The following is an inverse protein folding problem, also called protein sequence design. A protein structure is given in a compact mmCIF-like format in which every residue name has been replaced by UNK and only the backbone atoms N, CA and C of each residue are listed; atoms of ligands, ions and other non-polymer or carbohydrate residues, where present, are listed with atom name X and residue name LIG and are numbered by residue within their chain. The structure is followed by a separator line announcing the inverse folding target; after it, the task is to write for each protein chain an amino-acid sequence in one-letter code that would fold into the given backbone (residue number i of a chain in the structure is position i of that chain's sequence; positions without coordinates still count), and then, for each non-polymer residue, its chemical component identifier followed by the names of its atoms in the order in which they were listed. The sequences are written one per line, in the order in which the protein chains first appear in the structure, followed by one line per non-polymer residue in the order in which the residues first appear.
data_IF_506434729240
#
_entry.id   IF_506434729240
#
_cell.length_a   1.000
_cell.length_b   1.000
_cell.length_c   1.000
_cell.angle_alpha   90.00
_cell.angle_beta   90.00
_cell.angle_gamma   90.00
#
_symmetry.space_group_name_H-M   'P 1'
#
loop_
_entity.id
_entity.type
_entity.pdbx_description
1 polymer ?
#
# COMPACT_ATOMS: atom_id res chain seq x y z
N UNK A 1 -24.93 -42.27 16.21
CA UNK A 1 -24.39 -41.42 16.00
C UNK A 1 -22.79 -41.75 16.40
N UNK A 2 -21.96 -41.44 15.68
CA UNK A 2 -20.52 -41.85 15.83
C UNK A 2 -19.99 -40.21 17.26
N UNK A 3 -19.43 -40.92 17.85
CA UNK A 3 -19.04 -39.59 18.98
C UNK A 3 -17.83 -39.01 18.07
N UNK A 4 -17.05 -39.40 16.73
CA UNK A 4 -16.11 -38.59 15.96
C UNK A 4 -16.79 -37.65 14.87
N UNK A 5 -17.65 -37.51 14.56
CA UNK A 5 -18.85 -36.82 13.46
C UNK A 5 -19.56 -35.25 14.36
N UNK A 6 -19.09 -35.18 15.62
CA UNK A 6 -19.72 -34.03 16.39
C UNK A 6 -18.96 -32.88 16.00
N UNK A 7 -19.51 -32.61 14.82
CA UNK A 7 -18.64 -30.87 14.56
C UNK A 7 -18.72 -29.92 15.40
N UNK A 8 -19.80 -29.50 16.62
CA UNK A 8 -20.05 -28.93 17.62
C UNK A 8 -18.62 -29.36 18.15
N UNK A 9 -18.05 -30.55 18.48
CA UNK A 9 -16.74 -30.97 19.86
C UNK A 9 -15.31 -30.47 18.93
N UNK A 10 -16.01 -30.59 17.66
CA UNK A 10 -14.41 -30.24 16.90
C UNK A 10 -13.76 -28.68 17.37
N UNK A 11 -15.23 -27.57 16.89
CA UNK A 11 -15.25 -26.76 16.77
C UNK A 11 -15.18 -25.71 18.24
N UNK A 12 -15.56 -26.82 18.97
CA UNK A 12 -15.44 -26.21 20.89
C UNK A 12 -13.94 -26.54 21.31
N UNK A 13 -12.88 -27.80 20.75
CA UNK A 13 -11.64 -28.14 20.75
C UNK A 13 -10.91 -27.27 19.96
N UNK A 14 -11.26 -26.84 18.69
CA UNK A 14 -10.47 -25.60 18.31
C UNK A 14 -10.62 -24.76 18.69
N UNK A 15 -11.77 -24.12 19.09
CA UNK A 15 -11.84 -22.22 20.21
C UNK A 15 -11.20 -22.62 21.22
N UNK A 16 -10.83 -24.05 21.50
CA UNK A 16 -9.80 -24.47 23.04
C UNK A 16 -8.20 -24.10 22.59
N UNK A 17 -7.76 -24.09 21.27
CA UNK A 17 -6.46 -24.36 20.94
C UNK A 17 -5.97 -23.22 21.38
N UNK A 18 -4.77 -23.05 22.33
CA UNK A 18 -3.95 -22.58 22.64
C UNK A 18 -3.48 -21.44 21.77
N UNK A 19 -3.60 -19.82 21.69
CA UNK A 19 -3.22 -19.01 20.78
C UNK A 19 -1.73 -18.97 20.36
N UNK A 20 -1.18 -19.87 19.32
CA UNK A 20 -0.07 -19.38 19.23
C UNK A 20 0.52 -17.94 19.26
N UNK A 21 1.15 -17.94 20.88
CA UNK A 21 2.05 -16.68 21.08
C UNK A 21 3.33 -16.32 20.25
N UNK A 22 3.81 -17.55 19.92
CA UNK A 22 5.25 -17.83 19.60
C UNK A 22 4.70 -17.97 18.11
N UNK A 23 4.26 -18.26 17.45
CA UNK A 23 3.79 -18.32 15.57
C UNK A 23 3.41 -16.53 15.29
N UNK A 24 1.93 -16.03 16.40
CA UNK A 24 2.05 -14.42 16.25
C UNK A 24 3.37 -14.01 15.75
N UNK A 25 4.10 -14.07 17.19
CA UNK A 25 5.59 -13.12 17.21
C UNK A 25 6.48 -13.65 15.93
N UNK A 26 6.68 -14.73 15.50
CA UNK A 26 7.31 -14.88 14.29
C UNK A 26 6.65 -14.20 12.95
N UNK A 27 5.70 -14.28 12.90
CA UNK A 27 4.61 -13.39 12.19
C UNK A 27 4.70 -12.23 11.79
N UNK A 28 4.52 -11.34 12.86
CA UNK A 28 5.20 -10.28 13.27
C UNK A 28 6.47 -9.82 13.02
N UNK A 29 7.33 -10.31 13.51
CA UNK A 29 9.05 -9.95 13.06
C UNK A 29 9.23 -10.22 11.41
N UNK A 30 8.72 -11.13 10.91
CA UNK A 30 8.84 -11.29 9.53
C UNK A 30 8.26 -10.35 8.78
N UNK A 31 7.21 -9.60 9.20
CA UNK A 31 6.51 -9.16 8.53
C UNK A 31 7.18 -7.43 8.84
N UNK A 32 7.48 -7.03 10.07
CA UNK A 32 8.25 -6.17 10.55
C UNK A 32 9.47 -6.03 9.40
N UNK A 33 10.18 -7.39 8.92
CA UNK A 33 11.22 -7.01 8.26
C UNK A 33 11.20 -7.13 6.84
N UNK A 34 10.18 -7.39 6.26
CA UNK A 34 9.31 -7.00 5.11
C UNK A 34 8.87 -5.73 4.53
N UNK A 35 8.62 -4.76 6.21
CA UNK A 35 8.19 -3.65 5.81
C UNK A 35 9.53 -2.72 5.76
N UNK A 36 10.52 -2.74 6.54
CA UNK A 36 11.80 -1.95 6.72
C UNK A 36 12.46 -2.13 5.29
N UNK A 37 12.75 -3.63 4.42
CA UNK A 37 12.70 -3.87 3.28
C UNK A 37 12.26 -2.57 1.66
N UNK A 38 10.25 -2.91 2.34
CA UNK A 38 9.62 -2.02 1.55
C UNK A 38 10.11 -0.50 1.71
N UNK A 39 10.81 0.21 3.19
CA UNK A 39 10.41 1.29 3.11
C UNK A 39 11.93 1.73 2.69
N UNK A 40 12.97 0.79 2.60
CA UNK A 40 14.04 0.68 1.92
C UNK A 40 14.34 0.92 0.39
N UNK A 41 13.37 0.52 -0.24
CA UNK A 41 12.97 0.57 -1.32
C UNK A 41 12.43 1.78 -2.13
N UNK A 42 11.47 2.00 -1.11
CA UNK A 42 10.59 3.46 -1.28
C UNK A 42 11.77 4.87 -0.92
N UNK A 43 13.00 4.73 -0.37
CA UNK A 43 13.82 5.88 -0.07
C UNK A 43 15.12 5.47 -1.50
N UNK A 44 15.18 4.49 -1.42
CA UNK A 44 16.17 4.11 -2.72
C UNK A 44 15.19 5.12 -4.32
N UNK A 45 13.89 4.50 -4.53
CA UNK A 45 13.40 5.22 -5.30
C UNK A 45 12.82 6.78 -5.72
N UNK A 46 12.94 7.26 -4.01
CA UNK A 46 12.99 8.77 -3.90
C UNK A 46 14.41 9.23 -4.19
N UNK A 47 15.34 9.06 -3.66
CA UNK A 47 16.60 9.15 -4.48
C UNK A 47 16.81 9.15 -6.01
N UNK A 48 16.23 8.03 -5.87
CA UNK A 48 16.83 8.03 -7.93
C UNK A 48 15.84 9.06 -8.59
N UNK A 49 14.76 9.36 -8.24
CA UNK A 49 13.82 10.26 -8.74
C UNK A 49 14.11 11.67 -8.47
N UNK A 50 15.08 12.27 -7.68
CA UNK A 50 15.48 13.12 -7.47
C UNK A 50 16.74 13.39 -7.84
N UNK A 51 17.72 12.13 -8.36
CA UNK A 51 18.80 12.40 -9.08
C UNK A 51 18.63 12.68 -10.60
N UNK A 52 17.46 11.74 -11.29
CA UNK A 52 17.06 12.14 -12.50
C UNK A 52 16.63 13.31 -12.60
N UNK A 53 15.62 13.93 -11.68
CA UNK A 53 15.24 15.56 -11.62
C UNK A 53 16.22 16.75 -11.88
N UNK A 54 17.33 16.07 -10.90
CA UNK A 54 18.37 16.87 -11.02
C UNK A 54 19.13 17.24 -12.15
N UNK A 55 19.40 15.87 -12.72
CA UNK A 55 20.18 15.77 -13.84
C UNK A 55 19.31 16.23 -14.94
N UNK A 56 17.97 16.65 -15.37
CA UNK A 56 17.24 16.94 -16.01
C UNK A 56 17.33 18.36 -15.84
N UNK A 57 17.07 18.81 -14.70
CA UNK A 57 17.48 20.04 -14.91
C UNK A 57 18.69 21.21 -15.13
N UNK A 58 19.72 19.94 -15.10
CA UNK A 58 21.19 20.38 -15.76
C UNK A 58 21.60 20.26 -17.20
N UNK A 59 20.68 19.38 -17.71
CA UNK A 59 20.26 19.00 -18.88
C UNK A 59 20.10 20.07 -19.92
N UNK A 60 19.73 21.25 -19.53
CA UNK A 60 19.21 22.00 -20.59
C UNK A 60 18.03 21.74 -21.10
N UNK A 61 17.05 21.14 -20.94
CA UNK A 61 15.75 20.53 -21.14
C UNK A 61 14.86 21.92 -21.11
N UNK A 62 14.06 21.37 -21.89
CA UNK A 62 12.68 22.74 -22.06
C UNK A 62 12.00 22.70 -20.56
N UNK A 63 11.45 24.41 -20.36
CA UNK A 63 10.40 24.16 -19.23
C UNK A 63 9.70 23.32 -18.76
N UNK A 64 8.59 23.00 -20.14
CA UNK A 64 7.25 22.03 -19.78
C UNK A 64 7.85 20.63 -19.30
N UNK A 65 8.75 19.82 -19.80
CA UNK A 65 9.61 18.71 -19.35
C UNK A 65 10.13 19.12 -17.79
N UNK A 66 11.04 19.75 -17.50
CA UNK A 66 11.47 20.17 -16.61
C UNK A 66 10.33 20.38 -15.35
N UNK A 67 9.42 21.37 -15.45
CA UNK A 67 8.01 21.12 -14.91
C UNK A 67 7.55 19.63 -14.72
N UNK A 68 7.47 19.14 -15.50
CA UNK A 68 6.86 17.52 -15.76
C UNK A 68 7.67 16.84 -14.68
N UNK A 69 8.70 16.51 -14.88
CA UNK A 69 9.52 15.97 -14.08
C UNK A 69 9.47 16.38 -12.25
N UNK A 70 9.64 17.68 -12.12
CA UNK A 70 9.67 18.41 -10.83
C UNK A 70 8.10 17.99 -9.90
N UNK A 71 7.28 18.06 -10.79
CA UNK A 71 5.78 17.72 -10.32
C UNK A 71 5.87 16.17 -9.95
N UNK A 72 6.40 15.17 -10.57
CA UNK A 72 6.92 13.68 -10.75
C UNK A 72 7.49 13.64 -9.48
N UNK A 73 8.74 14.31 -9.67
CA UNK A 73 9.33 14.30 -8.20
C UNK A 73 8.80 14.26 -6.81
N UNK A 74 7.98 15.61 -6.82
CA UNK A 74 7.28 15.77 -5.81
C UNK A 74 6.02 15.27 -5.19
N UNK A 75 5.47 14.41 -6.04
CA UNK A 75 4.47 13.72 -5.68
C UNK A 75 4.88 12.30 -5.41
N UNK A 76 6.23 11.79 -5.56
CA UNK A 76 6.78 10.48 -5.69
C UNK A 76 7.61 10.80 -4.15
N UNK A 77 7.66 12.02 -3.67
CA UNK A 77 8.28 12.14 -2.11
C UNK A 77 7.01 12.47 -1.24
N UNK A 78 5.58 13.11 -1.72
CA UNK A 78 4.64 12.77 -0.92
C UNK A 78 4.48 11.83 -0.89
N UNK A 79 4.33 11.11 -1.69
CA UNK A 79 3.84 9.06 -1.75
C UNK A 79 4.81 8.72 -0.64
N UNK A 80 5.92 8.99 -0.69
CA UNK A 80 6.81 8.09 0.21
C UNK A 80 7.06 8.13 1.21
N UNK A 81 6.43 9.87 1.66
CA UNK A 81 6.38 10.13 3.10
C UNK A 81 5.17 9.96 3.65
N UNK A 82 3.62 10.05 3.03
CA UNK A 82 2.64 9.66 3.44
C UNK A 82 2.77 8.11 3.86
N UNK A 83 3.59 6.92 2.71
CA UNK A 83 3.74 5.72 3.29
C UNK A 83 4.63 5.52 4.67
N UNK A 84 5.92 6.59 4.58
CA UNK A 84 6.30 6.54 6.07
C UNK A 84 5.38 6.52 7.26
N UNK A 85 4.69 8.23 7.33
CA UNK A 85 3.76 7.81 8.17
C UNK A 85 2.17 6.89 8.52
N UNK A 86 2.10 6.17 7.28
CA UNK A 86 1.05 5.31 7.57
C UNK A 86 1.44 3.79 7.82
N UNK A 87 2.98 3.60 7.72
CA UNK A 87 3.89 2.35 7.94
C UNK A 87 4.63 2.63 9.51
N UNK A 88 4.87 3.39 9.84
CA UNK A 88 5.42 3.99 11.08
C UNK A 88 4.89 3.73 12.23
N UNK A 89 3.29 3.60 12.62
CA UNK A 89 2.13 2.74 13.48
C UNK A 89 2.30 1.00 13.45
N UNK A 90 2.69 0.88 12.06
CA UNK A 90 3.02 -0.61 12.13
C UNK A 90 4.18 -1.52 12.58
N UNK A 91 5.45 -0.35 12.94
CA UNK A 91 6.46 -0.75 13.46
C UNK A 91 6.40 -0.49 15.07
N UNK A 92 5.77 -0.30 15.71
CA UNK A 92 5.61 -0.31 17.31
C UNK A 92 5.63 -1.39 17.55
N UNK A 93 6.31 -1.73 18.46
CA UNK A 93 6.28 -3.43 19.47
C UNK A 93 4.83 -3.57 19.82
N UNK A 94 4.48 -4.59 19.73
CA UNK A 94 3.07 -5.02 20.33
C UNK A 94 3.21 -5.24 21.68
N UNK A 95 2.79 -4.77 22.53
CA UNK A 95 2.89 -5.44 24.38
C UNK A 95 2.52 -7.04 24.25
N UNK A 96 2.76 -7.10 25.33
CA UNK A 96 3.10 -8.87 25.64
C UNK A 96 1.36 -9.37 26.10
N UNK A 97 0.71 -8.89 25.52
CA UNK A 97 -0.80 -9.32 25.94
C UNK A 97 -1.55 -9.31 24.60
N UNK A 98 -2.71 -10.27 24.84
CA UNK A 98 -3.32 -10.47 23.28
C UNK A 98 -4.18 -9.42 23.05
N UNK A 99 -4.88 -8.25 23.98
CA UNK A 99 -5.55 -7.65 24.10
C UNK A 99 -4.82 -6.52 22.93
N UNK A 100 -3.74 -6.51 23.50
CA UNK A 100 -2.42 -5.29 22.76
C UNK A 100 -2.18 -6.06 21.10
N UNK A 101 -1.84 -7.40 21.34
CA UNK A 101 -1.72 -7.63 19.95
C UNK A 101 -2.88 -7.56 18.77
N UNK A 102 -4.48 -7.33 19.60
CA UNK A 102 -5.43 -7.43 19.11
C UNK A 102 -5.63 -5.94 18.21
N UNK A 103 -5.59 -5.05 19.10
CA UNK A 103 -5.60 -3.83 19.18
C UNK A 103 -4.42 -2.99 18.15
N UNK A 104 -3.29 -3.36 18.44
CA UNK A 104 -2.18 -3.24 17.22
C UNK A 104 -2.71 -3.93 15.63
N UNK A 105 -3.30 -5.01 15.73
CA UNK A 105 -3.65 -5.82 14.21
C UNK A 105 -4.92 -4.70 13.56
N UNK A 106 -5.36 -4.43 14.54
CA UNK A 106 -6.82 -3.54 14.18
C UNK A 106 -6.02 -1.99 13.57
N UNK A 107 -5.22 -1.18 14.03
CA UNK A 107 -4.92 -0.21 13.74
C UNK A 107 -3.74 -0.78 12.06
N UNK A 108 -3.25 -1.49 12.22
CA UNK A 108 -2.70 -1.86 11.14
C UNK A 108 -3.35 -2.08 10.16
N UNK A 109 -5.02 -2.70 10.14
CA UNK A 109 -5.83 -2.41 9.54
C UNK A 109 -6.26 -1.31 9.02
N UNK A 110 -6.50 -0.70 9.65
CA UNK A 110 -6.86 0.47 9.61
C UNK A 110 -5.81 1.59 8.64
N UNK A 111 -4.79 1.36 9.04
CA UNK A 111 -4.07 2.05 7.83
C UNK A 111 -4.03 1.54 6.88
N UNK A 112 -3.84 0.24 6.89
CA UNK A 112 -4.04 -0.64 5.42
C UNK A 112 -4.95 0.28 4.51
N UNK A 113 -6.49 0.26 5.25
CA UNK A 113 -7.22 1.25 4.14
C UNK A 113 -6.98 2.78 3.71
N UNK A 114 -6.45 3.60 4.97
CA UNK A 114 -6.18 4.58 4.18
C UNK A 114 -5.16 4.83 3.52
N UNK A 115 -4.35 3.66 3.46
CA UNK A 115 -2.81 3.86 2.65
C UNK A 115 -3.34 3.26 0.96
N UNK A 116 -4.59 2.55 0.81
CA UNK A 116 -5.28 1.72 -0.22
C UNK A 116 -6.24 3.28 -0.74
N UNK A 117 -6.91 4.04 -0.06
CA UNK A 117 -7.84 5.27 -0.58
C UNK A 117 -6.66 6.34 -0.67
N UNK A 118 -5.46 6.44 -0.39
CA UNK A 118 -4.56 7.58 -1.08
C UNK A 118 -3.72 6.93 -2.06
N UNK A 119 -3.62 5.87 -2.72
CA UNK A 119 -3.05 5.42 -3.86
C UNK A 119 -3.54 5.95 -5.24
N UNK A 120 -5.11 5.81 -5.41
CA UNK A 120 -5.98 6.30 -6.61
C UNK A 120 -5.23 7.73 -6.91
N UNK A 121 -4.78 8.92 -5.64
CA UNK A 121 -4.95 10.16 -5.93
C UNK A 121 -3.28 10.49 -6.30
N UNK A 122 -2.51 9.37 -6.70
CA UNK A 122 -1.15 9.55 -7.05
C UNK A 122 -0.92 9.07 -9.14
N UNK A 123 -2.42 8.81 -9.51
CA UNK A 123 -2.97 8.38 -10.50
C UNK A 123 -2.65 9.46 -11.69
N UNK A 124 -3.84 10.67 -11.21
CA UNK A 124 -3.64 11.45 -11.85
C UNK A 124 -2.80 12.35 -12.42
N UNK A 125 -1.69 12.58 -11.09
CA UNK A 125 -0.54 12.97 -10.72
C UNK A 125 0.82 12.35 -11.58
N UNK A 126 0.52 11.59 -11.87
CA UNK A 126 1.18 10.60 -12.89
C UNK A 126 0.67 10.90 -14.28
N UNK A 127 -0.32 10.82 -14.63
CA UNK A 127 -1.16 10.98 -16.34
C UNK A 127 -0.79 12.24 -16.33
N UNK A 128 -0.72 13.85 -15.46
CA UNK A 128 -0.25 14.98 -15.73
C UNK A 128 0.90 15.30 -16.20
N UNK A 129 1.96 14.77 -15.07
CA UNK A 129 3.06 14.46 -15.83
C UNK A 129 3.81 13.68 -16.75
N UNK A 130 2.94 13.01 -17.30
CA UNK A 130 3.06 12.45 -18.67
C UNK A 130 2.95 12.84 -19.61
N UNK A 131 1.18 13.90 -19.47
CA UNK A 131 1.32 14.76 -20.42
C UNK A 131 2.24 15.59 -20.50
N UNK A 132 2.78 16.43 -19.64
CA UNK A 132 3.35 17.96 -19.40
C UNK A 132 5.12 17.03 -20.24
N UNK A 133 5.64 15.55 -19.99
CA UNK A 133 6.70 15.20 -20.78
C UNK A 133 6.57 15.04 -22.18
N UNK A 134 5.21 14.68 -22.47
CA UNK A 134 4.74 14.57 -23.35
C UNK A 134 4.72 15.81 -24.86
N UNK A 135 4.14 17.04 -23.85
CA UNK A 135 4.02 17.85 -24.42
C UNK A 135 5.69 18.71 -24.68
N UNK A 136 6.69 18.42 -23.87
CA UNK A 136 7.91 18.63 -24.54
C UNK A 136 8.29 17.73 -25.22
N UNK A 137 7.75 17.19 -25.87
CA UNK A 137 8.75 15.86 -26.62
C UNK A 137 8.92 16.51 -28.04
N UNK A 138 8.91 17.68 -28.74
CA UNK A 138 9.63 18.32 -29.53
C UNK A 138 11.36 18.31 -29.70
N UNK A 139 11.32 18.62 -27.76
CA UNK A 139 12.97 18.75 -27.39
C UNK A 139 13.37 18.06 -26.85
N UNK A 140 12.84 16.56 -26.92
CA UNK A 140 13.53 15.25 -26.39
C UNK A 140 13.37 14.16 -27.44
N UNK A 141 13.50 14.31 -28.44
CA UNK A 141 13.57 13.15 -29.92
C UNK A 141 14.61 13.13 -29.83
N UNK A 142 15.19 11.94 -30.52
CA UNK A 142 14.37 10.64 -30.29
C UNK A 142 14.38 9.19 -29.08
N UNK A 143 13.49 8.84 -28.45
CA UNK A 143 13.18 7.87 -27.45
C UNK A 143 12.44 7.29 -27.34
N UNK A 144 10.79 7.79 -28.10
CA UNK A 144 9.90 6.74 -28.06
C UNK A 144 8.95 6.94 -29.96
N UNK A 145 8.91 5.72 -29.78
CA UNK A 145 8.39 5.55 -31.41
C UNK A 145 6.96 6.03 -31.66
N UNK A 146 7.42 6.69 -32.57
CA UNK A 146 5.89 7.53 -33.33
C UNK A 146 4.62 6.55 -33.17
N UNK A 147 4.47 4.93 -33.41
CA UNK A 147 4.08 3.91 -33.41
C UNK A 147 2.97 3.27 -32.57
N UNK A 148 3.15 4.05 -30.73
CA UNK A 148 2.69 3.78 -30.43
C UNK A 148 1.06 3.99 -30.32
N UNK A 149 -0.04 2.96 -30.39
CA UNK A 149 -1.48 3.46 -30.68
C UNK A 149 -1.95 3.98 -29.10
N UNK A 150 -2.16 5.71 -30.08
CA UNK A 150 -2.42 6.12 -29.27
C UNK A 150 -4.28 5.75 -28.29
N UNK A 151 -4.71 4.81 -29.19
CA UNK A 151 -6.12 3.84 -28.23
C UNK A 151 -5.54 2.72 -27.50
N UNK A 152 -4.40 2.32 -27.52
CA UNK A 152 -4.57 0.63 -27.16
C UNK A 152 -3.86 1.16 -25.66
N UNK A 153 -2.63 2.13 -25.90
CA UNK A 153 -2.09 3.22 -24.58
C UNK A 153 -3.42 3.27 -23.45
N UNK A 154 -4.26 4.31 -24.04
CA UNK A 154 -5.38 4.75 -23.57
C UNK A 154 -6.44 3.88 -22.99
N UNK A 155 -6.62 2.66 -23.32
CA UNK A 155 -7.53 1.57 -23.22
C UNK A 155 -6.62 0.82 -22.07
N UNK A 156 -5.49 0.19 -21.97
CA UNK A 156 -4.73 -0.19 -21.13
C UNK A 156 -4.31 0.71 -20.25
N UNK A 157 -4.32 1.92 -20.10
CA UNK A 157 -4.55 2.68 -18.77
C UNK A 157 -5.55 2.91 -18.23
N UNK A 158 -6.89 2.90 -18.79
CA UNK A 158 -8.29 2.71 -18.35
C UNK A 158 -8.49 1.47 -17.66
N UNK A 159 -7.80 0.83 -18.79
CA UNK A 159 -8.15 -0.77 -17.82
C UNK A 159 -7.38 -0.66 -16.34
N UNK A 160 -5.85 -0.40 -15.96
CA UNK A 160 -5.12 -0.28 -15.29
C UNK A 160 -6.10 0.56 -14.05
N UNK A 161 -6.26 1.53 -14.14
CA UNK A 161 -7.51 2.21 -13.43
C UNK A 161 -8.39 1.83 -13.18
N UNK A 162 -9.43 1.01 -13.74
CA UNK A 162 -10.54 0.84 -13.45
C UNK A 162 -9.61 -0.89 -12.40
N UNK A 163 -9.08 -1.66 -13.15
CA UNK A 163 -8.36 -2.71 -12.42
C UNK A 163 -7.98 -2.66 -10.47
N UNK A 164 -7.25 -1.43 -10.79
CA UNK A 164 -6.63 -0.29 -9.45
C UNK A 164 -7.94 -0.16 -8.42
N UNK A 165 -9.10 0.44 -9.34
CA UNK A 165 -10.04 0.94 -8.39
C UNK A 165 -10.83 -0.26 -7.67
N UNK A 166 -11.15 -1.30 -8.55
CA UNK A 166 -11.75 -2.54 -7.92
C UNK A 166 -11.02 -3.79 -7.26
N UNK A 167 -9.98 -3.31 -7.57
CA UNK A 167 -8.93 -3.78 -6.48
C UNK A 167 -8.57 -3.31 -4.93
N UNK A 168 -8.98 -1.93 -5.26
CA UNK A 168 -8.71 -1.35 -3.88
C UNK A 168 -10.11 -1.55 -3.21
N UNK A 169 -11.43 -1.22 -3.84
CA UNK A 169 -12.76 -1.77 -3.47
C UNK A 169 -12.28 -2.45 -2.93
N UNK A 170 -12.70 -4.00 -3.31
CA UNK A 170 -12.25 -4.64 -2.54
C UNK A 170 -11.33 -5.57 -1.76
N UNK A 171 -9.85 -5.08 -2.02
CA UNK A 171 -8.98 -4.58 -0.37
C UNK A 171 -9.64 -4.02 0.33
N UNK A 172 -10.13 -3.18 0.46
CA UNK A 172 -10.72 -2.09 1.64
C UNK A 172 -12.06 -3.02 1.96
N UNK A 173 -13.06 -3.47 1.46
CA UNK A 173 -13.95 -4.64 2.12
C UNK A 173 -13.32 -5.73 2.94
N UNK A 174 -12.84 -6.88 2.11
CA UNK A 174 -11.66 -7.33 3.03
C UNK A 174 -11.20 -7.15 4.26
N UNK A 175 -10.47 -5.62 4.28
CA UNK A 175 -10.04 -5.07 5.19
C UNK A 175 -11.01 -4.56 6.40
N UNK A 176 -12.52 -4.22 6.28
CA UNK A 176 -13.23 -3.97 6.70
C UNK A 176 -14.19 -5.14 7.55
N UNK A 177 -14.25 -6.05 6.92
CA UNK A 177 -15.12 -7.80 7.42
C UNK A 177 -13.78 -8.02 8.67
N UNK A 178 -12.37 -8.02 8.02
CA UNK A 178 -11.70 -8.44 9.25
C UNK A 178 -11.30 -7.26 10.66
N UNK A 179 -11.27 -6.20 10.29
CA UNK A 179 -11.24 -5.32 11.44
C UNK A 179 -12.89 -5.55 12.29
N UNK A 180 -13.95 -5.89 11.57
CA UNK A 180 -15.13 -6.09 12.28
C UNK A 180 -15.02 -7.91 13.28
N UNK A 181 -14.01 -8.51 12.47
CA UNK A 181 -13.69 -9.79 13.57
C UNK A 181 -12.99 -9.29 14.81
N UNK A 182 -11.44 -8.62 14.74
CA UNK A 182 -11.64 -8.33 15.89
C UNK A 182 -12.07 -7.77 16.86
N UNK A 183 -12.67 -6.95 16.31
CA UNK A 183 -13.60 -6.02 17.43
C UNK A 183 -14.56 -7.00 17.97
N UNK A 184 -15.17 -7.69 17.52
CA UNK A 184 -15.87 -8.75 18.52
C UNK A 184 -14.91 -9.46 19.17
N UNK A 185 -13.64 -10.35 19.10
CA UNK A 185 -13.15 -10.89 19.83
C UNK A 185 -12.27 -9.84 21.05
N UNK A 186 -12.23 -8.54 20.72
CA UNK A 186 -11.82 -7.72 21.91
C UNK A 186 -13.20 -7.00 22.72
N UNK A 187 -14.62 -7.38 22.21
CA UNK A 187 -15.43 -7.28 23.00
C UNK A 187 -16.10 -8.30 23.66
N UNK A 188 -15.63 -9.64 23.50
CA UNK A 188 -15.46 -10.59 24.35
C UNK A 188 -14.53 -11.02 25.56
N UNK A 189 -13.52 -10.09 25.28
CA UNK A 189 -12.05 -9.98 26.26
C UNK A 189 -11.78 -8.99 27.15
N UNK A 190 -13.16 -8.03 26.94
CA UNK A 190 -13.24 -6.52 27.71
C UNK A 190 -14.43 -6.24 28.11
N UNK A 191 -15.30 -7.18 28.27
CA UNK A 191 -16.52 -6.60 28.72
C UNK A 191 -17.13 -5.69 29.46
N UNK A 192 -18.04 -4.83 29.24
CA UNK A 192 -18.51 -3.32 29.84
C UNK A 192 -18.61 -3.34 30.67
N UNK A 193 -17.82 -2.56 32.11
CA UNK A 193 -17.88 -2.30 33.23
C UNK A 193 -19.14 -2.32 33.87
#
# INVERSE_FOLDING_TARGET
MNPADDWSTLAAAWRAQPIDVEGLRRATLRRARRMRLLMLLDLLVMLAAFALAIHFWRSGADFWPRVGVGIGGVALCAAAAINYRLRRGLWQAAGDSVVDLLKLQRERRRNAIRMALWGPWFVPIGALSGVLLRRGRSSLAPALPSSWPSGLGLALAAGLVLALGVGTWLYVRRQRRRIAAIDAHLAELEPPA
#
